data_IF_460106894196
#
_entry.id   IF_460106894196
#
_cell.length_a   1.000
_cell.length_b   1.000
_cell.length_c   1.000
_cell.angle_alpha   90.00
_cell.angle_beta   90.00
_cell.angle_gamma   90.00
#
_symmetry.space_group_name_H-M   'P 1'
#
loop_
_entity.id
_entity.type
_entity.pdbx_description
1 polymer ?
#
# COMPACT_ATOMS: atom_id res chain seq x y z
N UNK A 1 -8.76 42.64 -63.88
CA UNK A 1 -9.63 42.90 -62.67
C UNK A 1 -9.82 41.52 -62.89
N UNK A 2 -9.01 40.94 -61.82
CA UNK A 2 -9.49 39.27 -61.57
C UNK A 2 -8.67 39.05 -60.29
N UNK A 3 -9.26 38.78 -58.98
CA UNK A 3 -8.74 39.33 -57.68
C UNK A 3 -8.22 37.64 -57.39
N UNK A 4 -6.82 37.93 -56.87
CA UNK A 4 -5.92 36.93 -56.43
C UNK A 4 -6.81 36.51 -54.79
N UNK A 5 -6.92 35.62 -54.41
CA UNK A 5 -6.82 34.70 -52.77
C UNK A 5 -5.56 34.35 -52.34
N UNK A 6 -5.51 35.18 -51.37
CA UNK A 6 -4.40 34.10 -50.44
C UNK A 6 -5.24 32.37 -49.62
N UNK A 7 -4.00 31.69 -49.87
CA UNK A 7 -4.29 30.83 -49.14
C UNK A 7 -3.41 30.61 -48.10
N UNK A 8 -3.88 30.56 -46.98
CA UNK A 8 -3.12 30.32 -45.41
C UNK A 8 -3.55 28.90 -45.41
N UNK A 9 -1.98 28.19 -45.27
CA UNK A 9 -1.93 26.86 -45.16
C UNK A 9 -1.55 26.90 -43.51
N UNK A 10 -2.77 26.15 -42.82
CA UNK A 10 -2.45 25.87 -41.34
C UNK A 10 -2.03 24.72 -41.08
N UNK A 11 -0.78 24.70 -40.51
CA UNK A 11 0.54 23.76 -39.90
C UNK A 11 0.14 23.41 -38.87
N UNK A 12 -0.87 22.12 -38.87
CA UNK A 12 -1.76 21.57 -38.06
C UNK A 12 -0.54 20.38 -37.05
N UNK A 13 0.26 20.86 -35.84
CA UNK A 13 1.05 19.78 -34.91
C UNK A 13 -0.13 18.88 -34.27
N UNK A 14 0.07 17.71 -34.85
CA UNK A 14 -0.40 16.89 -34.01
C UNK A 14 0.59 16.50 -32.61
N UNK A 15 -0.01 17.30 -31.59
CA UNK A 15 0.55 16.29 -30.38
C UNK A 15 0.62 14.53 -30.26
N UNK A 16 1.42 13.68 -30.99
CA UNK A 16 1.69 12.51 -30.33
C UNK A 16 1.34 12.41 -29.23
N UNK A 17 0.24 11.96 -28.12
CA UNK A 17 0.35 11.57 -27.12
C UNK A 17 0.83 10.39 -26.81
N UNK A 18 2.34 10.10 -26.01
CA UNK A 18 2.62 9.11 -25.70
C UNK A 18 1.71 8.17 -24.74
N UNK A 19 0.35 7.32 -25.13
CA UNK A 19 0.18 6.83 -24.43
C UNK A 19 0.72 5.61 -23.41
N UNK A 20 1.66 6.22 -22.59
CA UNK A 20 2.21 4.58 -21.77
C UNK A 20 1.85 3.35 -21.27
N UNK A 21 1.62 2.57 -22.18
CA UNK A 21 1.02 1.22 -21.82
C UNK A 21 1.58 0.91 -20.20
N UNK A 22 0.11 1.19 -19.90
CA UNK A 22 0.02 0.92 -18.42
C UNK A 22 0.28 -1.11 -18.14
N UNK A 23 1.37 -1.36 -17.58
CA UNK A 23 1.47 -2.86 -17.02
C UNK A 23 0.59 -3.51 -16.28
N UNK A 24 -0.38 -3.95 -16.58
CA UNK A 24 -1.67 -4.74 -16.24
C UNK A 24 -1.03 -5.57 -15.03
N UNK A 25 -1.87 -5.56 -14.01
CA UNK A 25 -1.66 -6.05 -12.37
C UNK A 25 -1.10 -5.05 -11.61
N UNK A 26 -0.99 -3.89 -11.98
CA UNK A 26 0.10 -2.68 -10.91
C UNK A 26 -1.03 -1.38 -11.05
N UNK A 27 -0.89 -0.73 -10.00
CA UNK A 27 -1.89 0.22 -9.49
C UNK A 27 -1.58 1.26 -10.40
N UNK A 28 -2.06 2.50 -10.92
CA UNK A 28 -1.57 3.91 -11.24
C UNK A 28 -0.90 4.54 -9.90
N UNK A 29 -0.64 5.56 -10.14
CA UNK A 29 0.39 6.57 -8.87
C UNK A 29 -0.66 7.22 -7.95
N UNK A 30 -0.88 7.12 -6.74
CA UNK A 30 -1.73 7.78 -6.48
C UNK A 30 -1.90 9.38 -6.59
N UNK A 31 -3.44 10.12 -6.74
CA UNK A 31 -3.79 11.11 -7.20
C UNK A 31 -3.48 12.25 -6.19
N UNK A 32 -2.71 13.44 -6.74
CA UNK A 32 -3.28 14.20 -6.00
C UNK A 32 -2.85 15.50 -6.96
N UNK A 33 -3.66 16.46 -7.18
CA UNK A 33 -3.65 17.71 -8.05
C UNK A 33 -4.73 17.78 -8.98
N UNK A 34 -6.07 18.59 -8.85
CA UNK A 34 -6.70 19.69 -10.19
C UNK A 34 -7.23 18.23 -10.96
N UNK A 35 -7.39 17.63 -11.10
CA UNK A 35 -8.46 16.36 -11.49
C UNK A 35 -9.51 16.09 -10.27
N UNK A 36 -10.64 15.54 -10.38
CA UNK A 36 -11.69 14.90 -10.14
C UNK A 36 -10.92 13.76 -9.47
N UNK A 37 -10.66 13.86 -8.41
CA UNK A 37 -10.30 13.10 -7.10
C UNK A 37 -11.37 12.56 -7.02
N UNK A 38 -11.55 11.17 -6.74
CA UNK A 38 -12.91 10.22 -6.38
C UNK A 38 -13.27 11.22 -5.06
N UNK A 39 -14.31 10.58 -4.31
CA UNK A 39 -14.95 11.27 -2.93
C UNK A 39 -14.55 9.93 -2.01
N UNK A 40 -13.76 10.31 -1.02
CA UNK A 40 -13.76 9.25 -0.27
C UNK A 40 -14.72 8.71 0.32
N UNK A 41 -14.57 7.25 -0.06
CA UNK A 41 -15.56 6.35 0.50
C UNK A 41 -16.29 6.39 1.64
N UNK A 42 -17.70 6.41 2.41
CA UNK A 42 -17.98 6.51 3.35
C UNK A 42 -18.29 4.70 3.99
N UNK A 43 -18.62 4.42 4.90
CA UNK A 43 -18.78 2.98 5.12
C UNK A 43 -19.54 3.21 6.32
N UNK A 44 -20.69 2.10 6.03
CA UNK A 44 -22.30 2.18 7.03
C UNK A 44 -21.46 1.10 8.40
N UNK A 45 -21.51 1.65 9.18
CA UNK A 45 -21.10 1.18 10.42
C UNK A 45 -22.27 -0.38 10.85
N UNK A 46 -21.40 -1.02 11.18
CA UNK A 46 -22.73 -2.52 11.84
C UNK A 46 -23.32 -2.32 13.17
N UNK A 47 -24.40 -1.58 13.55
CA UNK A 47 -24.93 -1.55 14.70
C UNK A 47 -25.22 -2.84 15.76
N UNK A 48 -25.04 -4.13 14.57
CA UNK A 48 -25.39 -5.02 14.90
C UNK A 48 -24.53 -5.94 15.16
N UNK A 49 -22.90 -5.44 15.02
CA UNK A 49 -22.05 -6.08 15.20
C UNK A 49 -21.70 -6.78 16.65
N UNK A 50 -21.61 -8.02 16.58
CA UNK A 50 -21.68 -9.32 17.74
C UNK A 50 -20.54 -10.37 17.76
N UNK A 51 -19.34 -10.23 18.14
CA UNK A 51 -18.04 -11.28 17.94
C UNK A 51 -17.84 -11.72 19.03
N UNK A 52 -19.16 -12.22 20.16
CA UNK A 52 -19.08 -12.70 22.07
C UNK A 52 -17.74 -13.81 21.71
N UNK A 53 -17.22 -14.26 21.10
CA UNK A 53 -16.17 -15.30 20.81
C UNK A 53 -15.01 -15.23 20.88
N UNK A 54 -14.58 -13.41 20.15
CA UNK A 54 -13.63 -13.42 20.10
C UNK A 54 -13.12 -11.94 21.16
N UNK A 55 -11.57 -12.10 21.68
CA UNK A 55 -11.14 -11.74 23.09
C UNK A 55 -10.81 -10.17 22.27
N UNK A 56 -10.20 -10.14 21.54
CA UNK A 56 -9.87 -9.06 20.66
C UNK A 56 -11.13 -8.12 20.47
N UNK A 57 -11.99 -8.36 20.01
CA UNK A 57 -13.17 -8.08 19.80
C UNK A 57 -14.22 -7.13 20.91
N UNK A 58 -13.83 -8.26 21.74
CA UNK A 58 -14.41 -7.61 23.09
C UNK A 58 -13.82 -6.19 23.92
N UNK A 59 -12.38 -6.79 23.80
CA UNK A 59 -11.52 -5.92 24.21
C UNK A 59 -11.65 -4.25 23.96
N UNK A 60 -11.81 -4.38 22.66
CA UNK A 60 -11.71 -2.81 21.69
C UNK A 60 -13.43 -2.51 22.40
N UNK A 61 -14.22 -3.26 22.13
CA UNK A 61 -15.95 -2.85 22.41
C UNK A 61 -16.04 -2.36 23.93
N UNK A 62 -15.10 -2.82 24.81
CA UNK A 62 -15.03 -2.43 26.44
C UNK A 62 -14.11 -1.17 26.83
N UNK A 63 -13.16 -1.10 25.93
CA UNK A 63 -12.50 -0.14 25.81
C UNK A 63 -13.22 1.30 25.16
N UNK A 64 -14.05 0.95 24.17
CA UNK A 64 -14.68 2.46 23.22
C UNK A 64 -13.97 2.73 21.84
N UNK A 65 -13.07 1.83 21.52
CA UNK A 65 -11.90 2.07 21.26
C UNK A 65 -11.24 1.06 20.59
N UNK A 66 -11.18 1.04 18.96
CA UNK A 66 -10.14 -0.08 17.98
C UNK A 66 -9.15 0.75 18.14
N UNK A 67 -7.80 -0.36 18.60
CA UNK A 67 -6.73 0.38 17.81
C UNK A 67 -5.92 -0.79 17.11
N UNK A 68 -5.67 0.47 15.63
CA UNK A 68 -5.26 0.04 14.46
C UNK A 68 -3.60 0.56 13.99
N UNK A 69 -2.81 -0.65 13.98
CA UNK A 69 -1.75 -0.40 13.43
C UNK A 69 -1.25 -0.36 11.77
N UNK A 70 -0.89 0.96 11.52
CA UNK A 70 -0.48 1.39 10.11
C UNK A 70 0.53 2.10 9.92
N UNK A 71 0.72 2.60 8.57
CA UNK A 71 2.12 2.93 7.87
C UNK A 71 2.05 4.50 8.03
N UNK A 72 3.07 5.54 8.37
CA UNK A 72 2.62 6.85 7.69
C UNK A 72 3.99 7.23 6.86
N UNK A 73 4.70 6.57 6.47
CA UNK A 73 5.48 6.63 4.77
C UNK A 73 4.97 6.43 3.68
N UNK A 74 3.94 5.90 3.49
CA UNK A 74 3.86 5.29 1.86
C UNK A 74 2.86 5.74 1.87
N UNK A 75 2.89 6.87 0.20
CA UNK A 75 1.69 7.85 0.01
C UNK A 75 1.03 6.51 -1.05
N UNK A 76 -0.28 7.01 -0.82
CA UNK A 76 -1.56 6.59 -1.10
C UNK A 76 -1.59 4.82 -0.29
N UNK A 77 -0.74 4.51 0.32
CA UNK A 77 -1.53 3.27 1.37
C UNK A 77 -1.57 4.03 2.80
N UNK A 78 -0.19 3.88 3.33
CA UNK A 78 -0.66 4.16 4.85
C UNK A 78 0.24 5.47 4.89
N UNK A 79 -0.34 6.96 4.59
CA UNK A 79 0.93 7.99 5.18
C UNK A 79 0.03 8.64 6.23
N UNK A 80 0.97 9.75 6.18
CA UNK A 80 0.67 11.16 7.23
C UNK A 80 0.84 11.94 6.27
N UNK A 81 0.19 13.03 5.60
CA UNK A 81 0.85 14.15 4.91
C UNK A 81 1.12 15.59 5.51
N UNK A 82 2.06 16.32 5.57
CA UNK A 82 2.59 17.07 5.97
C UNK A 82 1.20 18.29 6.57
N UNK A 83 1.77 18.46 7.54
CA UNK A 83 0.37 19.56 8.53
C UNK A 83 -1.20 18.40 8.69
N UNK A 84 -0.88 17.07 8.37
CA UNK A 84 -1.80 16.32 9.21
C UNK A 84 -1.76 15.49 9.84
N UNK A 85 -2.61 15.40 11.10
CA UNK A 85 -2.40 14.52 12.21
C UNK A 85 -3.15 13.24 12.11
N UNK A 86 -3.46 12.88 10.97
CA UNK A 86 -4.87 11.38 10.91
C UNK A 86 -3.66 11.41 9.42
N UNK A 87 -3.48 9.87 9.46
CA UNK A 87 -3.15 8.91 8.24
C UNK A 87 -4.15 8.70 6.89
N UNK A 88 -3.94 8.50 6.04
CA UNK A 88 -4.62 8.34 4.49
C UNK A 88 -4.07 7.65 4.23
N UNK A 89 -5.36 6.53 3.17
CA UNK A 89 -4.48 5.86 1.63
C UNK A 89 -5.02 4.49 1.96
N UNK A 90 -4.89 3.82 1.25
CA UNK A 90 -6.18 2.97 0.79
C UNK A 90 -5.94 1.24 1.66
N UNK A 91 -4.55 1.42 2.91
CA UNK A 91 -4.66 0.35 3.92
C UNK A 91 -5.59 1.15 5.08
N UNK A 92 -5.80 2.36 5.35
CA UNK A 92 -6.92 3.50 5.96
C UNK A 92 -8.05 3.21 5.27
N UNK A 93 -8.27 3.12 4.21
CA UNK A 93 -9.69 2.94 3.98
C UNK A 93 -9.79 1.35 4.12
N UNK A 94 -9.15 0.65 3.86
CA UNK A 94 -9.49 -1.23 4.46
C UNK A 94 -9.56 -0.86 5.89
N UNK A 95 -8.62 -0.65 6.63
CA UNK A 95 -8.79 -0.30 8.24
C UNK A 95 -10.69 0.17 8.81
N UNK A 96 -10.71 1.13 8.13
CA UNK A 96 -12.29 1.95 8.25
C UNK A 96 -13.38 1.18 7.59
N UNK A 97 -13.04 0.38 6.52
CA UNK A 97 -14.26 -0.30 5.75
C UNK A 97 -14.20 -1.33 6.98
N UNK A 98 -13.01 -2.49 7.28
CA UNK A 98 -13.40 -3.22 8.46
C UNK A 98 -13.52 -2.66 9.50
N UNK A 99 -13.06 -1.90 10.28
CA UNK A 99 -14.04 -1.27 11.51
C UNK A 99 -14.95 -0.85 11.64
N UNK A 100 -16.13 -0.37 10.21
CA UNK A 100 -17.17 -0.17 10.11
C UNK A 100 -18.17 -1.80 10.67
N UNK A 101 -17.78 -2.67 10.03
CA UNK A 101 -18.17 -4.04 10.19
C UNK A 101 -17.99 -5.13 11.21
N UNK A 102 -17.04 -4.12 12.06
CA UNK A 102 -16.54 -4.62 13.51
C UNK A 102 -17.84 -3.68 14.38
N UNK A 103 -18.27 -2.51 13.59
CA UNK A 103 -19.37 -2.01 14.48
C UNK A 103 -18.59 -0.60 15.43
N UNK A 104 -17.50 -0.10 14.60
CA UNK A 104 -16.87 1.22 15.47
C UNK A 104 -17.09 2.04 14.18
N UNK A 105 -17.47 2.87 14.56
CA UNK A 105 -16.83 4.27 13.88
C UNK A 105 -15.92 4.66 13.94
N UNK A 106 -15.56 5.67 12.63
CA UNK A 106 -14.31 6.62 12.65
C UNK A 106 -13.34 6.98 13.67
N UNK A 107 -14.49 7.50 14.40
CA UNK A 107 -13.42 8.53 15.77
C UNK A 107 -13.38 7.59 16.64
N UNK A 108 -13.76 6.51 17.04
CA UNK A 108 -13.50 5.07 17.48
C UNK A 108 -12.02 4.84 16.82
N UNK A 109 -11.31 4.52 15.59
CA UNK A 109 -10.73 3.98 15.71
C UNK A 109 -8.92 4.97 15.96
N UNK A 110 -8.53 4.07 16.70
CA UNK A 110 -6.65 4.91 17.04
C UNK A 110 -5.66 4.23 16.44
N UNK A 111 -5.48 5.28 15.32
CA UNK A 111 -4.30 4.50 15.08
C UNK A 111 -2.94 4.63 15.45
N UNK A 112 -2.07 4.28 15.68
CA UNK A 112 -0.72 3.61 15.83
C UNK A 112 0.26 3.65 14.78
N UNK A 113 1.13 4.09 14.58
CA UNK A 113 2.66 4.04 14.04
C UNK A 113 3.27 2.71 13.88
N UNK A 114 3.06 1.88 12.96
CA UNK A 114 3.45 0.31 13.20
C UNK A 114 4.50 0.26 11.83
N UNK A 115 5.69 0.31 12.27
CA UNK A 115 6.76 0.12 11.14
C UNK A 115 6.59 -1.50 11.09
N UNK A 116 7.80 -1.99 10.10
CA UNK A 116 7.57 -3.21 9.81
C UNK A 116 8.07 -4.22 10.99
N UNK A 117 9.15 -4.31 11.64
CA UNK A 117 9.68 -4.60 12.42
C UNK A 117 8.92 -4.35 13.90
N UNK A 118 8.02 -3.95 14.05
CA UNK A 118 7.52 -3.85 14.96
C UNK A 118 5.88 -4.75 14.91
N UNK A 119 5.58 -5.33 13.83
CA UNK A 119 3.96 -5.45 13.13
C UNK A 119 3.68 -6.66 14.26
N UNK A 120 4.19 -8.00 14.84
CA UNK A 120 4.22 -8.58 15.27
C UNK A 120 4.47 -8.80 16.93
N UNK A 121 5.43 -7.71 17.44
CA UNK A 121 5.38 -7.29 18.27
C UNK A 121 4.38 -6.87 19.30
N UNK A 122 3.86 -5.85 18.44
CA UNK A 122 2.59 -4.94 18.76
C UNK A 122 1.20 -5.85 19.04
N UNK A 123 1.47 -6.72 18.09
CA UNK A 123 0.08 -7.17 18.28
C UNK A 123 0.01 -8.40 19.58
N UNK A 124 1.57 -8.97 19.59
CA UNK A 124 1.40 -10.04 21.05
C UNK A 124 1.25 -9.17 21.63
N UNK A 125 1.74 -8.28 22.05
CA UNK A 125 1.85 -7.33 23.12
C UNK A 125 0.66 -6.64 23.90
N UNK A 126 -0.42 -6.55 22.57
CA UNK A 126 -1.59 -5.91 22.78
C UNK A 126 -1.64 -4.29 22.60
N UNK A 127 -0.70 -3.79 21.93
CA UNK A 127 -0.57 -2.54 21.73
C UNK A 127 -1.20 -2.10 20.95
N UNK A 128 -2.13 -2.82 19.68
CA UNK A 128 -2.89 -2.80 18.37
C UNK A 128 -4.14 -3.81 18.98
N UNK A 129 -5.41 -4.08 18.26
CA UNK A 129 -6.04 -4.52 18.03
C UNK A 129 -5.89 -5.56 16.97
N UNK A 130 -5.63 -5.17 15.43
CA UNK A 130 -4.93 -5.58 13.83
C UNK A 130 -3.60 -4.49 13.54
N UNK A 131 -3.59 -5.02 12.55
CA UNK A 131 -2.69 -4.41 11.40
C UNK A 131 -2.93 -4.13 10.17
N UNK A 132 -2.93 -2.66 9.79
CA UNK A 132 -2.90 -3.18 8.06
C UNK A 132 -2.42 -2.28 7.35
N UNK A 133 -1.12 -2.41 7.35
CA UNK A 133 0.01 -1.98 7.05
C UNK A 133 0.86 -2.56 5.92
N UNK A 134 0.51 -2.39 4.69
CA UNK A 134 1.11 -3.67 3.91
C UNK A 134 2.07 -4.55 4.15
N UNK A 135 0.86 -5.10 4.79
CA UNK A 135 1.55 -6.79 5.83
C UNK A 135 1.58 -8.00 5.00
N UNK A 136 2.40 -8.52 4.22
CA UNK A 136 2.49 -9.54 3.52
C UNK A 136 1.96 -10.83 4.35
N UNK A 137 1.38 -11.94 4.02
CA UNK A 137 0.73 -13.07 4.52
C UNK A 137 2.01 -13.75 4.28
N UNK A 138 2.71 -15.07 4.90
CA UNK A 138 3.28 -15.71 4.69
C UNK A 138 3.60 -16.75 6.15
N UNK A 139 3.99 -17.80 5.79
CA UNK A 139 4.20 -19.12 6.87
C UNK A 139 4.96 -18.56 7.98
N UNK A 140 5.98 -17.98 7.80
CA UNK A 140 6.63 -17.35 9.01
C UNK A 140 5.99 -16.73 10.01
N UNK A 141 5.34 -15.48 9.25
CA UNK A 141 4.52 -14.77 10.06
C UNK A 141 3.04 -15.44 10.53
N UNK A 142 2.55 -15.84 9.85
CA UNK A 142 1.33 -16.73 10.07
C UNK A 142 2.04 -17.79 11.53
N UNK A 143 3.40 -18.13 12.11
CA UNK A 143 3.43 -19.10 13.21
C UNK A 143 3.44 -17.97 14.52
N UNK A 144 3.29 -16.73 14.69
CA UNK A 144 3.30 -15.56 15.22
C UNK A 144 1.92 -14.72 15.44
N UNK A 145 1.66 -14.36 14.30
CA UNK A 145 0.53 -13.59 14.25
C UNK A 145 -0.93 -14.58 13.45
N UNK A 146 -2.37 -14.16 13.02
CA UNK A 146 -2.95 -14.59 12.62
C UNK A 146 -3.30 -13.74 11.31
N UNK A 147 -3.70 -13.86 10.46
CA UNK A 147 -4.28 -13.11 8.56
C UNK A 147 -5.99 -13.10 8.48
N UNK A 148 -6.42 -12.29 8.59
CA UNK A 148 -7.09 -12.33 7.46
C UNK A 148 -7.15 -11.57 5.71
N UNK A 149 -8.20 -11.62 4.65
CA UNK A 149 -7.52 -11.08 3.53
C UNK A 149 -7.03 -12.95 2.72
N UNK A 150 -5.95 -12.36 2.06
CA UNK A 150 -5.51 -11.02 1.52
C UNK A 150 -6.44 -10.12 0.61
N UNK A 151 -5.85 -8.63 1.09
CA UNK A 151 -7.08 -7.65 0.71
C UNK A 151 -6.38 -6.74 -0.62
N UNK A 152 -4.93 -6.97 -1.18
CA UNK A 152 -4.66 -6.84 -2.05
C UNK A 152 -3.18 -7.83 -2.47
N UNK A 153 -2.56 -7.92 -3.61
CA UNK A 153 -1.52 -8.81 -4.20
C UNK A 153 -0.47 -7.54 -4.64
N UNK A 154 0.92 -7.07 -3.76
CA UNK A 154 1.38 -6.47 -4.56
C UNK A 154 2.81 -6.92 -5.23
N UNK A 155 3.80 -6.80 -5.44
CA UNK A 155 4.97 -7.44 -5.56
C UNK A 155 6.60 -6.63 -5.64
N UNK A 156 7.53 -7.06 -5.11
CA UNK A 156 8.87 -6.22 -4.65
C UNK A 156 9.32 -5.85 -6.18
N UNK A 157 9.70 -4.74 -6.23
CA UNK A 157 10.26 -4.13 -7.25
C UNK A 157 11.11 -2.50 -7.03
N UNK A 158 11.60 -2.07 -8.17
CA UNK A 158 12.58 -1.05 -7.59
C UNK A 158 12.48 -0.01 -8.11
N UNK A 159 12.53 1.51 -7.16
CA UNK A 159 12.76 2.59 -7.38
C UNK A 159 14.26 3.37 -7.43
N UNK A 160 14.59 4.04 -8.38
CA UNK A 160 15.93 4.44 -8.78
C UNK A 160 15.70 5.96 -9.57
N UNK A 161 16.71 6.74 -9.54
CA UNK A 161 16.82 7.77 -9.76
C UNK A 161 16.70 7.62 -11.73
N UNK A 162 15.68 8.54 -11.80
CA UNK A 162 15.40 8.68 -13.34
C UNK A 162 16.54 8.66 -14.75
N UNK A 163 17.86 8.94 -14.17
CA UNK A 163 18.43 9.00 -15.22
C UNK A 163 19.90 7.31 -15.00
N UNK A 164 19.11 6.88 -13.55
CA UNK A 164 19.86 5.41 -13.51
C UNK A 164 19.67 4.42 -14.75
N UNK A 165 20.89 3.54 -14.76
CA UNK A 165 20.76 2.54 -15.81
C UNK A 165 19.94 0.79 -15.64
N UNK A 166 19.83 1.18 -14.14
CA UNK A 166 19.01 -0.39 -13.11
C UNK A 166 18.19 -0.47 -13.79
N UNK A 167 17.56 -1.62 -14.42
CA UNK A 167 16.37 -2.05 -15.41
C UNK A 167 15.55 -3.24 -14.61
N UNK A 168 16.40 -3.74 -13.15
CA UNK A 168 15.85 -4.85 -12.76
C UNK A 168 16.75 -5.39 -11.64
N UNK A 169 16.41 -6.40 -10.84
CA UNK A 169 17.33 -6.70 -9.98
C UNK A 169 18.28 -7.75 -10.46
N UNK A 170 18.64 -8.01 -11.71
CA UNK A 170 19.49 -8.67 -12.15
C UNK A 170 20.99 -7.59 -12.52
N UNK A 171 20.47 -6.35 -12.09
CA UNK A 171 21.66 -5.39 -11.92
C UNK A 171 22.09 -4.53 -11.01
N UNK A 172 21.76 -5.53 -9.52
CA UNK A 172 21.56 -4.89 -8.39
C UNK A 172 23.11 -5.58 -7.84
N UNK A 173 24.30 -6.49 -8.19
CA UNK A 173 25.08 -6.56 -7.92
C UNK A 173 26.44 -5.35 -7.77
N UNK A 174 26.86 -5.67 -6.52
CA UNK A 174 27.85 -4.22 -6.05
C UNK A 174 27.25 -3.20 -6.07
N UNK A 175 25.34 -2.35 -6.26
CA UNK A 175 24.57 -1.64 -5.59
C UNK A 175 24.51 -2.05 -4.30
N UNK A 176 24.75 -0.70 -3.49
CA UNK A 176 24.04 -0.19 -2.48
C UNK A 176 21.93 0.29 -3.04
N UNK A 177 21.45 -1.29 -1.98
CA UNK A 177 20.02 -1.13 -2.18
C UNK A 177 19.50 -0.91 -1.30
N UNK A 178 18.77 0.15 -0.48
CA UNK A 178 17.89 0.33 0.47
C UNK A 178 17.01 -0.49 0.82
N UNK A 179 16.19 -1.15 1.63
CA UNK A 179 14.91 -1.18 2.28
C UNK A 179 14.43 -0.81 3.64
N UNK A 180 13.47 -1.66 4.19
CA UNK A 180 13.06 -1.55 5.43
C UNK A 180 13.35 -2.50 6.38
N UNK A 181 13.84 -2.42 7.25
CA UNK A 181 14.05 -3.48 8.79
C UNK A 181 12.94 -4.62 9.13
N UNK A 182 12.42 -5.59 8.89
CA UNK A 182 11.67 -6.54 9.25
C UNK A 182 10.92 -6.58 7.77
N UNK A 183 11.14 -5.93 6.95
CA UNK A 183 9.59 -6.14 5.68
C UNK A 183 10.50 -7.64 4.81
N UNK A 184 9.60 -8.32 4.20
CA UNK A 184 10.05 -9.25 3.38
C UNK A 184 10.95 -9.18 2.01
N UNK A 185 10.50 -7.41 1.28
CA UNK A 185 11.74 -6.81 0.52
C UNK A 185 13.42 -7.26 1.03
N UNK A 186 13.33 -6.63 2.41
CA UNK A 186 14.95 -6.69 2.48
C UNK A 186 15.34 -8.07 2.99
N UNK A 187 14.78 -9.09 3.55
CA UNK A 187 14.89 -10.21 3.50
C UNK A 187 15.28 -11.01 1.98
N UNK A 188 14.82 -10.91 1.31
CA UNK A 188 14.62 -11.04 -0.26
C UNK A 188 16.02 -10.20 -0.85
N UNK A 189 16.06 -9.75 -0.38
CA UNK A 189 17.73 -9.45 -0.95
C UNK A 189 18.65 -9.73 -0.41
N UNK A 190 18.63 -10.29 0.79
CA UNK A 190 19.67 -10.39 1.70
C UNK A 190 19.71 -11.99 1.22
N UNK A 191 18.74 -12.76 1.03
CA UNK A 191 18.69 -14.36 0.71
C UNK A 191 19.10 -14.81 -0.72
N UNK A 192 18.37 -13.68 -1.91
CA UNK A 192 18.96 -14.46 -3.13
C UNK A 192 19.57 -12.99 -3.82
N UNK A 193 20.06 -11.71 -3.43
CA UNK A 193 20.32 -10.99 -3.96
C UNK A 193 21.86 -10.16 -3.35
N UNK A 194 22.71 -11.64 -2.59
CA UNK A 194 23.99 -11.41 -2.01
C UNK A 194 25.14 -10.33 -2.59
N UNK A 195 25.11 -10.29 -3.91
CA UNK A 195 26.11 -9.40 -4.27
C UNK A 195 25.44 -7.86 -4.38
N UNK A 196 24.26 -7.56 -3.71
CA UNK A 196 23.88 -6.05 -3.57
C UNK A 196 24.21 -5.90 -1.93
N UNK A 197 24.62 -4.31 -1.54
CA UNK A 197 24.77 -3.85 -0.63
C UNK A 197 23.43 -3.67 0.36
N UNK A 198 23.09 -4.40 1.35
CA UNK A 198 21.70 -4.06 1.93
C UNK A 198 22.00 -2.76 2.72
N UNK A 199 21.09 -2.00 2.68
CA UNK A 199 21.29 -0.69 3.15
C UNK A 199 19.61 -1.16 4.11
N UNK A 200 19.65 -1.00 5.68
CA UNK A 200 18.07 -0.77 6.02
C UNK A 200 18.06 -0.02 7.13
N UNK A 201 16.49 0.58 7.09
CA UNK A 201 16.44 2.02 8.08
C UNK A 201 14.58 1.09 8.26
N UNK A 202 14.61 1.67 9.37
CA UNK A 202 12.70 1.76 9.80
C UNK A 202 11.73 2.25 9.33
N UNK A 203 12.07 3.46 8.41
CA UNK A 203 11.16 4.17 7.17
C UNK A 203 11.83 3.88 5.77
N UNK A 204 10.78 3.66 4.85
CA UNK A 204 11.18 3.98 3.37
C UNK A 204 11.27 5.32 3.27
N UNK A 205 10.99 6.54 3.56
CA UNK A 205 11.37 7.71 3.75
C UNK A 205 12.75 7.74 3.97
N UNK A 206 13.46 7.22 4.68
CA UNK A 206 15.10 7.33 4.74
C UNK A 206 15.43 6.66 3.48
N UNK A 207 15.06 5.61 2.92
CA UNK A 207 15.72 5.09 1.90
C UNK A 207 15.34 5.98 0.52
N UNK A 208 14.15 6.93 0.97
CA UNK A 208 14.06 7.60 -0.43
C UNK A 208 14.47 9.12 -0.65
N UNK A 209 15.26 9.49 1.03
CA UNK A 209 16.17 10.80 1.03
C UNK A 209 17.42 10.12 0.79
N UNK A 210 17.95 8.77 1.15
CA UNK A 210 18.93 8.20 0.44
C UNK A 210 19.35 8.02 -0.95
N UNK A 211 18.00 8.02 -1.44
CA UNK A 211 18.11 7.73 -3.65
C UNK A 211 18.71 9.03 -3.66
N UNK A 212 17.73 10.32 -2.81
CA UNK A 212 17.76 11.50 -3.78
C UNK A 212 18.97 12.03 -3.56
N UNK A 213 19.95 11.89 -2.72
CA UNK A 213 21.02 12.16 -1.72
C UNK A 213 22.35 11.66 -2.97
N UNK A 214 22.24 10.07 -3.32
CA UNK A 214 22.80 8.98 -4.55
C UNK A 214 23.49 8.32 -3.39
N UNK A 215 23.30 8.43 -1.83
CA UNK A 215 23.95 7.44 -0.84
C UNK A 215 23.58 6.39 -1.24
N UNK A 216 22.34 5.54 -2.02
CA UNK A 216 21.94 4.53 -2.48
C UNK A 216 21.47 4.60 -3.88
N UNK A 217 21.58 3.62 -4.38
CA UNK A 217 21.63 3.21 -6.20
C UNK A 217 20.61 3.19 -6.25
N UNK A 218 19.26 2.52 -5.36
CA UNK A 218 17.83 2.21 -5.42
C UNK A 218 17.59 1.51 -4.08
N UNK A 219 16.08 1.90 -4.04
CA UNK A 219 15.20 1.62 -2.92
C UNK A 219 14.41 0.26 -3.89
N UNK A 220 14.09 -0.88 -2.63
CA UNK A 220 13.18 -1.77 -2.71
C UNK A 220 12.15 -2.13 -2.08
N UNK A 221 11.10 -2.03 -2.33
CA UNK A 221 9.69 -2.61 -1.82
C UNK A 221 9.01 -2.91 -2.92
N UNK A 222 7.38 -3.33 -2.29
CA UNK A 222 6.18 -3.29 -3.38
C UNK A 222 6.37 -2.32 -4.00
N UNK A 223 5.43 -2.45 -5.43
CA UNK A 223 5.17 -1.43 -6.22
C UNK A 223 4.31 -0.56 -6.10
N UNK A 224 3.72 -1.36 -5.45
CA UNK A 224 2.56 0.35 -5.11
C UNK A 224 2.81 1.21 -4.16
N UNK A 225 3.79 1.05 -3.19
CA UNK A 225 4.91 1.89 -2.33
C UNK A 225 5.55 2.93 -3.35
N UNK A 226 6.34 1.84 -4.30
CA UNK A 226 7.51 3.32 -4.96
C UNK A 226 6.53 4.11 -5.83
N UNK A 227 5.64 3.37 -6.66
CA UNK A 227 4.37 4.27 -6.99
C UNK A 227 4.61 5.66 -6.65
N UNK A 228 3.76 5.04 -5.17
CA UNK A 228 3.50 6.38 -4.49
C UNK A 228 5.09 7.28 -4.18
N UNK A 229 6.00 7.27 -3.83
CA UNK A 229 7.02 7.76 -3.92
C UNK A 229 7.73 8.69 -5.42
N UNK A 230 7.44 7.59 -6.35
CA UNK A 230 7.49 8.20 -7.90
C UNK A 230 6.53 9.43 -8.29
N UNK A 231 5.64 9.03 -7.62
CA UNK A 231 4.54 9.94 -8.05
C UNK A 231 4.79 11.88 -7.10
N UNK A 232 5.33 11.33 -5.97
CA UNK A 232 5.60 12.35 -4.71
C UNK A 232 6.78 13.01 -5.48
N UNK A 233 8.04 12.24 -6.02
CA UNK A 233 8.97 13.31 -6.89
C UNK A 233 9.22 12.83 -8.40
N UNK A 234 7.64 13.28 -8.93
CA UNK A 234 7.70 13.23 -10.33
C UNK A 234 9.03 13.79 -10.68
N UNK A 235 9.28 13.38 -11.51
CA UNK A 235 10.66 13.49 -12.51
C UNK A 235 11.88 13.02 -11.90
N UNK A 236 12.02 13.19 -10.55
CA UNK A 236 13.11 12.62 -9.96
C UNK A 236 13.26 11.00 -10.08
N UNK A 237 12.64 10.16 -9.83
CA UNK A 237 12.51 8.95 -9.67
C UNK A 237 11.78 8.44 -10.74
N UNK A 238 11.67 7.24 -11.07
CA UNK A 238 11.64 6.12 -11.69
C UNK A 238 11.11 4.67 -10.76
N UNK A 239 10.03 3.89 -11.07
CA UNK A 239 9.79 2.54 -10.90
C UNK A 239 10.50 1.74 -12.18
N UNK A 240 11.46 0.75 -11.95
CA UNK A 240 11.80 0.17 -13.01
C UNK A 240 11.89 -1.52 -12.45
N UNK A 241 11.64 -2.27 -13.50
CA UNK A 241 11.43 -3.77 -13.68
C UNK A 241 10.22 -4.08 -13.57
N UNK A 242 10.01 -5.27 -13.06
CA UNK A 242 8.88 -6.25 -13.22
C UNK A 242 8.49 -6.50 -11.72
N UNK A 243 6.93 -6.77 -10.69
CA UNK A 243 7.40 -7.26 -10.01
C UNK A 243 8.08 -8.40 -9.83
N UNK A 244 9.30 -9.04 -8.91
CA UNK A 244 9.72 -9.95 -8.90
C UNK A 244 9.39 -11.28 -8.06
N UNK A 245 8.58 -10.83 -6.86
CA UNK A 245 7.86 -11.61 -5.84
C UNK A 245 6.54 -11.39 -6.13
N UNK A 246 5.74 -12.05 -5.03
CA UNK A 246 4.07 -11.64 -4.81
C UNK A 246 4.15 -11.66 -3.33
N UNK A 247 3.31 -9.99 -3.40
CA UNK A 247 3.61 -9.94 -1.47
C UNK A 247 1.51 -9.93 -1.04
N UNK A 248 1.35 -10.68 -0.83
CA UNK A 248 -0.33 -11.41 -0.72
C UNK A 248 -0.74 -10.10 0.37
N UNK A 249 -1.17 -8.91 0.90
CA UNK A 249 -1.21 -8.24 2.37
C UNK A 249 -2.68 -8.72 2.41
N UNK A 250 -2.42 -8.87 3.80
CA UNK A 250 -3.45 -9.14 4.99
C UNK A 250 -3.57 -8.12 5.81
N UNK A 251 -4.50 -8.46 6.88
CA UNK A 251 -4.82 -7.89 7.64
C UNK A 251 -4.53 -8.60 9.12
N UNK A 252 -3.51 -8.24 9.72
CA UNK A 252 -2.82 -8.82 10.99
C UNK A 252 -3.53 -8.97 12.71
N UNK A 253 -3.66 -10.05 12.73
CA UNK A 253 -3.93 -10.06 13.71
C UNK A 253 -3.24 -11.41 15.24
N UNK A 254 -3.39 -10.18 16.50
CA UNK A 254 -3.39 -11.39 17.51
C UNK A 254 -3.81 -12.90 17.58
N UNK A 255 -2.61 -13.69 17.65
CA UNK A 255 -2.77 -15.18 17.39
C UNK A 255 -4.29 -15.63 17.92
N UNK A 256 -4.72 -17.08 17.97
CA UNK A 256 -5.37 -17.95 18.47
C UNK A 256 -7.05 -17.12 18.82
N UNK A 257 -7.48 -15.97 18.23
CA UNK A 257 -8.65 -15.29 17.70
C UNK A 257 -9.29 -15.44 16.19
N UNK A 258 -9.85 -16.70 16.30
CA UNK A 258 -10.42 -17.02 15.21
C UNK A 258 -11.68 -16.24 14.97
N UNK A 259 -12.59 -16.08 15.75
CA UNK A 259 -13.54 -15.44 15.93
C UNK A 259 -13.37 -13.93 15.59
N UNK A 260 -12.21 -13.39 15.62
CA UNK A 260 -11.87 -12.10 15.16
C UNK A 260 -11.50 -11.83 13.54
N UNK A 261 -10.62 -12.95 13.22
CA UNK A 261 -9.91 -13.54 12.05
C UNK A 261 -11.10 -13.76 11.13
N UNK A 262 -12.36 -14.59 11.61
CA UNK A 262 -13.45 -14.58 10.50
C UNK A 262 -14.25 -13.81 9.98
N UNK A 263 -14.57 -12.35 11.71
CA UNK A 263 -15.05 -11.43 11.34
C UNK A 263 -13.92 -10.26 10.27
N UNK A 264 -13.15 -10.44 10.42
CA UNK A 264 -12.18 -9.56 9.51
C UNK A 264 -12.56 -9.96 8.25
N UNK A 265 -12.21 -11.68 7.53
CA UNK A 265 -12.60 -11.96 6.61
C UNK A 265 -14.09 -11.62 5.78
N UNK A 266 -14.86 -12.43 6.42
CA UNK A 266 -16.08 -11.30 6.11
C UNK A 266 -16.29 -9.97 5.79
N UNK A 267 -15.53 -9.08 6.57
CA UNK A 267 -15.55 -7.37 6.45
C UNK A 267 -15.10 -7.67 5.08
N UNK A 268 -13.82 -7.83 4.54
CA UNK A 268 -13.02 -7.87 3.18
C UNK A 268 -13.93 -8.35 2.23
N UNK A 269 -14.66 -8.91 2.39
CA UNK A 269 -15.41 -10.32 1.26
C UNK A 269 -16.72 -9.38 1.03
N UNK A 270 -17.43 -9.21 1.84
CA UNK A 270 -18.10 -8.13 1.89
C UNK A 270 -17.96 -6.66 1.19
N UNK A 271 -17.15 -5.60 1.31
CA UNK A 271 -16.14 -4.58 0.69
C UNK A 271 -16.19 -4.98 -0.74
N UNK A 272 -15.61 -6.66 -0.89
CA UNK A 272 -15.43 -6.80 -2.22
C UNK A 272 -16.49 -6.87 -2.89
N UNK A 273 -17.55 -7.39 -2.28
CA UNK A 273 -19.35 -7.53 -3.10
C UNK A 273 -19.82 -6.83 -3.63
N UNK A 274 -19.38 -5.40 -2.28
CA UNK A 274 -20.75 -4.32 -2.40
C UNK A 274 -19.91 -2.88 -3.23
N UNK A 275 -18.67 -3.37 -3.82
CA UNK A 275 -18.13 -2.33 -4.52
C UNK A 275 -17.11 -1.41 -3.73
N UNK A 276 -17.08 -0.97 -2.47
CA UNK A 276 -15.98 -0.24 -1.26
C UNK A 276 -14.83 -0.73 -1.90
N UNK A 277 -14.55 -1.72 -1.53
CA UNK A 277 -12.69 -2.03 -1.78
C UNK A 277 -12.57 -1.23 -3.10
N UNK A 278 -13.26 -1.74 -4.39
CA UNK A 278 -13.00 -0.54 -5.28
C UNK A 278 -13.12 1.04 -5.17
N UNK A 279 -14.32 1.28 -4.48
CA UNK A 279 -14.01 2.41 -4.43
C UNK A 279 -12.45 3.38 -3.42
N UNK A 280 -12.36 2.48 -2.21
CA UNK A 280 -11.18 2.72 -1.82
C UNK A 280 -9.82 2.93 -2.21
N UNK A 281 -9.57 1.47 -3.39
CA UNK A 281 -8.80 1.44 -4.40
C UNK A 281 -8.39 3.05 -5.38
N UNK A 282 -9.57 3.13 -5.89
CA UNK A 282 -9.84 4.03 -7.02
C UNK A 282 -9.78 5.66 -5.94
N UNK A 283 -9.92 5.55 -4.69
CA UNK A 283 -10.06 6.92 -4.18
C UNK A 283 -8.61 7.25 -3.81
N UNK A 284 -7.34 5.91 -3.49
CA UNK A 284 -6.44 6.23 -2.74
C UNK A 284 -4.72 5.84 -4.28
N UNK A 285 -5.10 5.20 -5.05
CA UNK A 285 -4.40 4.28 -5.54
C UNK A 285 -4.74 4.46 -7.16
N UNK A 286 -5.85 5.25 -7.66
CA UNK A 286 -6.06 5.68 -8.72
C UNK A 286 -6.97 4.49 -9.74
N UNK A 287 -6.66 4.27 -11.05
CA UNK A 287 -7.73 3.21 -11.33
C UNK A 287 -7.58 1.80 -11.15
N UNK A 288 -8.58 1.12 -11.13
CA UNK A 288 -8.28 -0.19 -10.72
C UNK A 288 -9.15 -1.30 -11.54
N UNK A 289 -9.22 -0.62 -12.97
CA UNK A 289 -9.49 -1.23 -14.31
C UNK A 289 -8.45 -2.61 -14.65
N UNK A 290 -7.04 -2.64 -13.73
CA UNK A 290 -6.32 -3.40 -14.69
C UNK A 290 -5.88 -4.45 -13.44
N UNK A 291 -6.44 -4.27 -12.07
CA UNK A 291 -6.28 -4.51 -10.66
C UNK A 291 -6.65 -5.77 -10.85
N UNK A 292 -6.53 -7.36 -10.19
CA UNK A 292 -7.19 -8.08 -9.81
C UNK A 292 -7.30 -8.09 -8.23
N UNK A 293 -8.82 -8.26 -8.36
CA UNK A 293 -9.05 -8.27 -6.71
C UNK A 293 -8.90 -9.86 -6.41
N UNK A 294 -7.75 -10.38 -5.19
CA UNK A 294 -7.87 -11.38 -4.65
C UNK A 294 -8.56 -12.15 -4.01
N UNK A 295 -8.77 -13.64 -4.17
CA UNK A 295 -9.84 -14.54 -3.34
C UNK A 295 -9.42 -14.55 -2.25
N UNK A 296 -10.41 -14.00 -0.81
CA UNK A 296 -10.10 -14.25 0.96
C UNK A 296 -9.57 -15.67 0.99
N UNK A 297 -8.00 -15.73 1.60
CA UNK A 297 -7.66 -17.46 2.15
C UNK A 297 -8.53 -17.04 3.54
N UNK A 298 -9.40 -18.07 3.97
CA UNK A 298 -10.10 -18.64 4.89
C UNK A 298 -8.75 -20.00 5.21
N UNK A 299 -8.07 -20.20 6.28
CA UNK A 299 -7.24 -21.06 6.35
C UNK A 299 -7.69 -20.93 8.12
#
# INVERSE_FOLDING_TARGET
MKKLRLSIASVAIGLLALSGCGQGGTPDAPAEGDGAQAEAPEYTVNDSADFKDSKTWKAAKDAGELKVGVKYDQPGLGNVKAGSEQPEGFDIEIAKMVAAQLGFSPDQIKYTETVSANREPFLQQGNIDMVVATYTINDERKKVVDFAGPYYVAGQDLLVAADSDIAGPDDLAGKKVCSVDGSTPAQNIEEKYKKAELVAYDTYSKCVTDLQSGSVDAVTTDDAILRGYAKQYEGEFKVVGQPFTEEPYGVGLPKGDDAMREAVNDALQKGMDDGDWKKAFEYSLGSADDVEMPKIDRY
#
